data_IF_887195456681
#
_entry.id   IF_887195456681
#
_cell.length_a   1.000
_cell.length_b   1.000
_cell.length_c   1.000
_cell.angle_alpha   90.00
_cell.angle_beta   90.00
_cell.angle_gamma   90.00
#
_symmetry.space_group_name_H-M   'P 1'
#
loop_
_entity.id
_entity.type
_entity.pdbx_description
1 polymer ?
#
# COMPACT_ATOMS: atom_id res chain seq x y z
N UNK A 1 -26.58 46.53 11.84
CA UNK A 1 -24.77 46.67 11.29
C UNK A 1 -24.70 46.68 9.94
N UNK A 2 -24.25 47.00 8.74
CA UNK A 2 -24.25 47.47 7.68
C UNK A 2 -23.22 46.53 7.40
N UNK A 3 -22.94 44.90 6.44
CA UNK A 3 -22.16 44.26 6.00
C UNK A 3 -21.89 45.11 4.82
N UNK A 4 -20.19 45.34 4.56
CA UNK A 4 -19.90 45.91 3.64
C UNK A 4 -19.68 44.72 2.40
N UNK A 5 -20.00 45.64 1.40
CA UNK A 5 -19.96 44.33 0.16
C UNK A 5 -18.39 43.97 -0.38
N UNK A 6 -18.48 42.63 -0.05
CA UNK A 6 -17.17 41.78 0.06
C UNK A 6 -16.62 41.94 -1.80
N UNK A 7 -15.54 42.66 -1.94
CA UNK A 7 -14.90 42.87 -2.97
C UNK A 7 -14.74 41.39 -3.46
N UNK A 8 -14.16 40.54 -4.67
CA UNK A 8 -13.79 39.24 -5.42
C UNK A 8 -11.86 40.57 -4.80
N UNK A 9 -11.40 40.90 -4.90
CA UNK A 9 -10.18 41.71 -4.47
C UNK A 9 -9.72 41.64 -3.13
N UNK A 10 -10.53 41.98 -2.58
CA UNK A 10 -10.72 41.89 -0.84
C UNK A 10 -10.45 40.02 -0.56
N UNK A 11 -11.03 39.36 -1.20
CA UNK A 11 -10.83 37.68 -1.08
C UNK A 11 -9.34 37.15 -1.56
N UNK A 12 -8.51 38.32 -2.30
CA UNK A 12 -7.50 37.58 -2.91
C UNK A 12 -6.52 38.29 -2.09
N UNK A 13 -7.04 39.32 -2.05
CA UNK A 13 -5.61 40.08 -1.04
C UNK A 13 -4.65 39.20 -0.28
N UNK A 14 -4.89 38.54 0.26
CA UNK A 14 -3.73 37.59 0.92
C UNK A 14 -3.73 36.13 0.82
N UNK A 15 -4.62 35.66 -0.12
CA UNK A 15 -3.92 34.57 -0.69
C UNK A 15 -3.07 34.22 -1.73
N UNK A 16 -2.03 33.60 -1.29
CA UNK A 16 -0.58 33.62 -1.36
C UNK A 16 -1.09 32.57 -2.63
N UNK A 17 -1.25 32.87 -4.13
CA UNK A 17 -0.62 32.41 -5.17
C UNK A 17 0.32 31.33 -5.48
N UNK A 18 1.47 30.63 -4.82
CA UNK A 18 2.01 29.56 -4.95
C UNK A 18 1.60 28.77 -4.00
N UNK A 19 0.95 29.17 -3.10
CA UNK A 19 0.18 28.07 -1.66
C UNK A 19 -1.21 27.66 -1.95
N UNK A 20 -1.59 28.52 -3.17
CA UNK A 20 -3.11 27.96 -3.42
C UNK A 20 -3.60 26.54 -3.81
N UNK A 21 -2.05 26.10 -4.96
CA UNK A 21 -1.98 24.83 -5.20
C UNK A 21 -1.40 23.68 -4.18
N UNK A 22 -1.51 23.60 -3.15
CA UNK A 22 -1.19 23.10 -2.15
C UNK A 22 -1.90 21.67 -2.22
N UNK A 23 -2.26 21.59 -3.24
CA UNK A 23 -2.66 20.24 -4.00
C UNK A 23 -1.02 19.83 -4.53
N UNK A 24 -0.22 19.51 -3.40
CA UNK A 24 1.05 18.59 -3.01
C UNK A 24 0.50 17.20 -2.87
N UNK A 25 -0.12 16.72 -4.41
CA UNK A 25 0.03 15.26 -4.69
C UNK A 25 -0.46 14.60 -3.12
N UNK A 26 -1.64 14.37 -2.86
CA UNK A 26 -1.72 13.51 -1.61
C UNK A 26 -1.63 12.45 -1.67
N UNK A 27 -1.12 11.50 -1.29
CA UNK A 27 -0.75 10.19 -0.63
C UNK A 27 -2.00 9.64 -1.87
N UNK A 28 -2.05 8.86 -2.55
CA UNK A 28 -2.89 7.90 -3.20
C UNK A 28 -3.45 7.25 -2.36
N UNK A 29 -5.02 7.32 -2.31
CA UNK A 29 -5.73 6.27 -1.41
C UNK A 29 -4.93 4.80 -2.07
N UNK A 30 -5.51 3.77 -1.05
CA UNK A 30 -5.11 2.59 -1.17
C UNK A 30 -5.74 1.64 -2.14
N UNK A 31 -7.63 3.01 -2.40
CA UNK A 31 -8.29 2.61 -3.59
C UNK A 31 -7.66 2.48 -4.83
N UNK A 32 -6.81 3.60 -4.91
CA UNK A 32 -6.54 4.96 -6.30
C UNK A 32 -5.52 3.97 -6.23
N UNK A 33 -4.52 3.50 -6.06
CA UNK A 33 -3.40 2.67 -6.66
C UNK A 33 -3.57 1.62 -7.70
N UNK A 34 -2.99 1.81 -8.56
CA UNK A 34 -3.30 0.30 -9.61
C UNK A 34 -3.07 -1.30 -8.91
N UNK A 35 -3.35 -2.13 -9.18
CA UNK A 35 -3.44 -3.13 -8.75
C UNK A 35 -1.65 -3.73 -8.86
N UNK A 36 -1.07 -2.94 -10.11
CA UNK A 36 0.39 -3.18 -9.82
C UNK A 36 1.02 -2.70 -8.48
N UNK A 37 0.82 -1.23 -7.86
CA UNK A 37 1.29 -0.15 -7.11
C UNK A 37 1.18 -0.77 -5.69
N UNK A 38 -0.28 -1.96 -5.61
CA UNK A 38 -0.54 -1.84 -4.20
C UNK A 38 0.19 -3.20 -3.50
N UNK A 39 0.78 -4.00 -4.83
CA UNK A 39 2.04 -4.74 -4.15
C UNK A 39 3.02 -4.69 -4.15
N UNK A 40 3.04 -2.97 -4.08
CA UNK A 40 4.68 -2.62 -3.58
C UNK A 40 4.98 -2.89 -2.45
N UNK A 41 6.05 -3.52 -1.36
CA UNK A 41 6.42 -3.77 -0.09
C UNK A 41 5.92 -5.07 0.74
N UNK A 42 5.11 -5.41 -0.71
CA UNK A 42 4.39 -6.65 -0.24
C UNK A 42 4.73 -7.84 -0.81
N UNK A 43 5.24 -7.79 -1.58
CA UNK A 43 6.44 -9.09 -2.78
C UNK A 43 7.75 -8.48 -2.80
N UNK A 44 8.16 -9.94 -2.61
CA UNK A 44 10.02 -10.03 -2.88
C UNK A 44 10.92 -8.97 -3.92
N UNK A 45 10.02 -9.17 -5.33
CA UNK A 45 10.31 -8.50 -6.69
C UNK A 45 9.24 -7.70 -7.16
N UNK A 46 8.97 -6.44 -6.79
CA UNK A 46 8.24 -5.77 -7.26
C UNK A 46 8.29 -5.06 -8.88
N UNK A 47 9.60 -5.08 -9.19
CA UNK A 47 9.85 -4.75 -10.52
C UNK A 47 9.99 -5.58 -11.20
N UNK A 48 9.71 -6.96 -11.11
CA UNK A 48 9.67 -7.87 -11.83
C UNK A 48 8.43 -9.31 -11.41
N UNK A 49 7.40 -8.72 -11.44
CA UNK A 49 6.57 -9.70 -10.23
C UNK A 49 6.19 -10.88 -11.47
N UNK A 50 6.68 -11.19 -12.75
CA UNK A 50 6.28 -12.58 -13.27
C UNK A 50 7.48 -13.12 -13.15
N UNK A 51 8.62 -12.64 -12.80
CA UNK A 51 10.25 -13.51 -13.00
C UNK A 51 9.72 -14.10 -12.13
N UNK A 52 10.30 -15.76 -12.17
CA UNK A 52 10.22 -16.79 -10.99
C UNK A 52 11.18 -16.25 -9.76
N UNK A 53 10.69 -16.50 -8.99
CA UNK A 53 11.60 -16.42 -7.54
C UNK A 53 12.04 -17.29 -6.96
N UNK A 54 11.88 -18.42 -7.63
CA UNK A 54 12.03 -20.05 -7.41
C UNK A 54 13.79 -19.92 -6.46
N UNK A 55 14.51 -19.63 -7.19
CA UNK A 55 15.93 -19.25 -6.86
C UNK A 55 16.16 -18.61 -5.58
N UNK A 56 15.82 -17.12 -5.03
CA UNK A 56 15.48 -16.59 -3.95
C UNK A 56 14.23 -17.41 -2.85
N UNK A 57 13.69 -18.34 -3.66
CA UNK A 57 13.13 -19.18 -2.25
C UNK A 57 13.60 -20.38 -1.47
N UNK A 58 14.36 -21.35 -2.78
CA UNK A 58 15.23 -22.18 -2.27
C UNK A 58 16.86 -21.90 -1.51
N UNK A 59 17.05 -21.09 -1.91
CA UNK A 59 18.36 -19.83 -1.06
C UNK A 59 17.78 -19.11 -0.18
N UNK A 60 17.21 -19.14 0.68
CA UNK A 60 16.53 -17.87 1.29
C UNK A 60 17.71 -17.74 2.62
N UNK A 61 17.94 -16.75 2.84
CA UNK A 61 19.18 -16.25 4.27
C UNK A 61 18.36 -16.48 5.40
N UNK A 62 16.73 -17.02 5.80
CA UNK A 62 16.31 -17.30 7.21
C UNK A 62 15.53 -18.48 6.42
N UNK A 63 16.02 -19.69 6.92
CA UNK A 63 15.72 -21.16 7.09
C UNK A 63 14.48 -21.42 8.29
N UNK A 64 13.39 -22.48 7.35
CA UNK A 64 12.26 -22.75 8.57
C UNK A 64 13.46 -23.54 9.55
N UNK A 65 12.33 -23.40 10.39
CA UNK A 65 12.93 -24.32 11.82
C UNK A 65 12.97 -26.01 11.85
N UNK A 66 13.71 -26.87 12.78
CA UNK A 66 13.65 -28.08 12.32
C UNK A 66 12.36 -28.60 12.83
N UNK A 67 11.65 -27.76 13.47
CA UNK A 67 10.63 -28.86 14.24
C UNK A 67 9.38 -27.95 13.29
N UNK A 68 9.55 -27.20 12.23
CA UNK A 68 8.14 -26.97 11.25
C UNK A 68 7.82 -28.11 10.84
N UNK A 69 6.56 -27.80 11.35
CA UNK A 69 5.51 -29.38 10.92
C UNK A 69 5.72 -30.55 11.59
N UNK A 70 6.34 -30.29 12.53
CA UNK A 70 6.76 -31.92 13.09
C UNK A 70 5.42 -32.78 13.44
N UNK A 71 4.70 -32.26 13.87
CA UNK A 71 3.25 -32.65 13.99
C UNK A 71 2.13 -32.19 13.02
N UNK A 72 1.91 -32.24 12.00
CA UNK A 72 0.92 -31.43 11.19
C UNK A 72 -0.45 -32.69 11.49
N UNK A 73 -1.23 -31.17 12.03
CA UNK A 73 -2.78 -31.09 12.30
C UNK A 73 -3.35 -31.99 11.31
N UNK A 74 -3.10 -32.88 10.59
CA UNK A 74 -4.33 -33.79 9.48
C UNK A 74 -4.84 -34.40 10.17
N UNK A 75 -6.54 -34.60 10.00
CA UNK A 75 -7.17 -35.42 10.27
C UNK A 75 -7.08 -36.47 10.15
N UNK A 76 -7.62 -37.34 11.14
CA UNK A 76 -7.44 -38.65 10.52
C UNK A 76 -8.33 -39.23 9.46
N UNK A 77 -7.39 -39.84 8.16
CA UNK A 77 -8.83 -40.49 7.40
C UNK A 77 -10.17 -41.03 7.40
N UNK A 78 -10.07 -41.90 8.96
CA UNK A 78 -10.81 -42.46 8.82
C UNK A 78 -12.38 -41.67 10.21
N UNK A 79 -12.20 -40.26 9.78
CA UNK A 79 -13.09 -39.72 11.20
C UNK A 79 -14.52 -39.89 10.15
N UNK A 80 -15.38 -41.05 10.51
CA UNK A 80 -16.48 -41.31 10.34
C UNK A 80 -17.44 -40.36 11.49
N UNK A 81 -17.94 -39.59 10.75
CA UNK A 81 -19.62 -38.39 11.29
C UNK A 81 -20.69 -39.39 12.66
#
# INVERSE_FOLDING_TARGET
MAEKPMTEHVLLQDLNAHAAHADELAQPLSQELTPLERLKGSVKRYERPLEPVWDDWFEPEERVTDDFMADRDQPPKDLKE
#
